data_IF_256919893219
#
_entry.id   IF_256919893219
#
_cell.length_a   1.000
_cell.length_b   1.000
_cell.length_c   1.000
_cell.angle_alpha   90.00
_cell.angle_beta   90.00
_cell.angle_gamma   90.00
#
_symmetry.space_group_name_H-M   'P 1'
#
loop_
_entity.id
_entity.type
_entity.pdbx_description
1 polymer ?
#
# COMPACT_ATOMS: atom_id res chain seq x y z
N UNK A 1 11.49 -0.55 18.34
CA UNK A 1 11.56 0.57 17.64
C UNK A 1 11.07 -0.05 16.02
N UNK A 2 9.95 0.57 15.96
CA UNK A 2 9.01 0.26 14.62
C UNK A 2 9.66 0.87 13.15
N UNK A 3 9.25 0.10 12.03
CA UNK A 3 10.08 0.65 10.89
C UNK A 3 8.97 2.36 10.63
N UNK A 4 8.07 2.06 10.34
CA UNK A 4 7.14 2.50 9.62
C UNK A 4 6.15 2.60 11.35
N UNK A 5 5.03 4.05 11.39
CA UNK A 5 4.27 4.52 11.93
C UNK A 5 2.84 5.59 11.33
N UNK A 6 1.79 4.50 10.82
CA UNK A 6 0.64 5.17 10.49
C UNK A 6 0.09 5.98 11.50
N UNK A 7 -0.13 7.26 11.31
CA UNK A 7 -0.93 7.65 12.54
C UNK A 7 -2.13 7.99 12.62
N UNK A 8 -3.43 7.95 13.58
CA UNK A 8 -4.46 9.16 13.12
C UNK A 8 -5.50 8.64 12.11
N UNK A 9 -5.63 7.49 10.87
CA UNK A 9 -6.13 7.46 10.20
C UNK A 9 -7.64 6.63 10.68
N UNK A 10 -8.38 6.72 9.13
CA UNK A 10 -9.43 5.33 9.39
C UNK A 10 -9.15 4.44 8.71
N UNK A 11 -9.01 3.39 9.71
CA UNK A 11 -8.25 1.99 8.93
C UNK A 11 -9.71 1.44 8.62
N UNK A 12 -9.71 1.13 7.39
CA UNK A 12 -10.53 0.11 6.26
C UNK A 12 -10.10 -0.95 6.51
N UNK A 13 -10.49 -2.03 6.46
CA UNK A 13 -9.89 -3.58 6.22
C UNK A 13 -10.93 -4.54 5.93
N UNK A 14 -12.04 -5.33 5.28
CA UNK A 14 -12.78 -5.99 4.98
C UNK A 14 -12.44 -7.10 5.29
N UNK A 15 -11.30 -8.03 5.31
CA UNK A 15 -11.44 -8.93 5.44
C UNK A 15 -11.06 -9.51 7.06
N UNK A 16 -10.62 -8.05 7.96
CA UNK A 16 -10.70 -8.36 9.55
C UNK A 16 -12.21 -7.56 9.65
N UNK A 17 -13.16 -7.29 8.63
CA UNK A 17 -13.80 -6.40 9.53
C UNK A 17 -13.88 -5.34 9.99
N UNK A 18 -12.61 -4.53 9.86
CA UNK A 18 -12.62 -3.33 10.26
C UNK A 18 -13.13 -2.06 9.62
N UNK A 19 -13.37 -1.04 10.05
CA UNK A 19 -13.46 0.58 9.80
C UNK A 19 -13.63 1.60 11.07
N UNK A 20 -12.30 1.95 11.26
CA UNK A 20 -12.28 2.73 12.62
C UNK A 20 -10.89 3.39 12.20
N UNK A 21 -11.05 4.67 13.59
CA UNK A 21 -9.72 5.58 13.37
C UNK A 21 -8.57 4.50 14.61
N UNK A 22 -7.58 4.48 14.00
CA UNK A 22 -6.32 3.73 14.40
C UNK A 22 -5.06 4.09 13.95
N UNK A 23 -3.78 3.80 14.80
CA UNK A 23 -2.63 3.83 13.71
C UNK A 23 -2.58 2.29 13.45
N UNK A 24 -1.50 2.62 12.89
CA UNK A 24 -0.68 1.27 12.21
C UNK A 24 0.64 1.18 11.64
N UNK A 25 1.07 0.03 13.10
CA UNK A 25 2.66 0.04 12.74
C UNK A 25 2.89 -1.34 11.72
N UNK A 26 4.14 -0.94 11.67
CA UNK A 26 5.19 -1.80 10.68
C UNK A 26 6.33 -1.90 11.18
N UNK A 27 7.01 -3.18 11.18
CA UNK A 27 8.29 -3.81 11.52
C UNK A 27 8.79 -4.83 10.38
N UNK A 28 10.19 -4.96 10.19
CA UNK A 28 10.85 -5.82 9.11
C UNK A 28 9.33 -6.18 7.53
N UNK A 29 8.91 -4.83 7.29
CA UNK A 29 7.87 -5.26 6.03
C UNK A 29 7.03 -5.60 6.41
N UNK A 30 6.16 -6.20 7.64
CA UNK A 30 5.14 -6.76 8.10
C UNK A 30 4.42 -5.75 9.22
N UNK A 31 2.71 -5.74 9.19
CA UNK A 31 2.11 -5.23 9.93
C UNK A 31 1.91 -5.58 11.39
N UNK A 32 2.64 -4.99 12.32
CA UNK A 32 2.85 -5.91 13.63
C UNK A 32 2.00 -5.26 14.63
N UNK A 33 1.08 -3.98 14.23
CA UNK A 33 0.09 -3.96 15.24
C UNK A 33 -1.11 -2.82 13.92
N UNK A 34 -2.43 -3.07 14.70
CA UNK A 34 -3.38 -2.17 14.06
C UNK A 34 -4.55 -1.63 15.47
N UNK A 35 -4.50 0.04 15.49
CA UNK A 35 -4.86 0.15 16.89
C UNK A 35 -4.14 1.25 17.32
N UNK A 36 -4.49 1.36 18.55
CA UNK A 36 -3.82 2.58 19.19
C UNK A 36 -2.07 2.06 19.49
N UNK A 37 -1.10 2.96 18.87
CA UNK A 37 0.44 2.53 18.53
C UNK A 37 0.85 3.51 20.10
N UNK A 38 1.65 2.87 20.55
CA UNK A 38 2.88 3.39 21.64
C UNK A 38 4.14 3.35 21.28
N UNK A 39 5.16 4.25 20.96
CA UNK A 39 6.42 3.56 20.97
C UNK A 39 7.22 4.73 19.56
N UNK A 40 8.29 4.87 19.52
CA UNK A 40 9.29 5.59 18.72
C UNK A 40 9.27 4.60 17.14
N UNK A 41 9.23 5.22 15.79
CA UNK A 41 8.99 4.79 14.77
C UNK A 41 10.49 5.29 13.69
N UNK A 42 10.65 4.99 13.38
CA UNK A 42 11.78 5.58 11.91
C UNK A 42 11.04 6.41 11.36
N UNK A 43 9.92 5.95 10.97
CA UNK A 43 9.21 7.29 9.94
C UNK A 43 7.49 7.00 10.40
N UNK A 44 7.53 8.04 10.76
CA UNK A 44 5.83 8.37 11.10
C UNK A 44 4.69 9.29 9.79
N UNK A 45 3.78 8.84 9.62
CA UNK A 45 2.71 9.25 8.53
C UNK A 45 1.57 9.46 9.74
N UNK A 46 1.46 11.17 9.65
CA UNK A 46 0.30 11.13 9.81
C UNK A 46 -1.10 11.41 9.30
N UNK A 47 -1.86 10.48 9.48
CA UNK A 47 -3.22 10.01 8.28
C UNK A 47 -4.46 10.69 8.81
N UNK A 48 -3.86 11.65 9.40
CA UNK A 48 -5.44 12.31 9.98
C UNK A 48 -6.70 12.54 9.05
N UNK A 49 -7.63 12.54 8.71
CA UNK A 49 -8.62 12.77 8.42
C UNK A 49 -8.28 11.89 6.35
N UNK A 50 -7.56 10.78 6.29
CA UNK A 50 -7.28 9.96 5.04
C UNK A 50 -7.81 8.53 5.66
N UNK A 51 -8.05 8.20 4.14
CA UNK A 51 -8.15 6.21 4.20
C UNK A 51 -7.09 5.86 4.65
N UNK A 52 -6.50 5.10 5.60
CA UNK A 52 -5.55 3.61 5.57
C UNK A 52 -6.24 2.84 5.15
N UNK A 53 -6.20 2.01 3.71
CA UNK A 53 -6.47 0.41 3.58
C UNK A 53 -5.18 -0.44 2.97
N UNK A 54 -5.63 -1.63 2.97
CA UNK A 54 -4.58 -2.85 2.12
C UNK A 54 -4.33 -2.12 1.01
N UNK A 55 -3.37 -1.96 0.34
CA UNK A 55 -2.88 -1.72 -1.20
C UNK A 55 -3.52 -2.73 -2.09
N UNK A 56 -4.50 -1.87 -3.09
CA UNK A 56 -5.00 -2.36 -3.86
C UNK A 56 -4.05 -3.29 -4.81
N UNK A 57 -5.24 -4.47 -5.51
CA UNK A 57 -4.60 -5.47 -6.17
C UNK A 57 -5.07 -5.99 -7.58
N UNK A 58 -4.45 -5.18 -9.14
CA UNK A 58 -4.91 -5.45 -10.04
C UNK A 58 -4.54 -6.27 -10.65
N UNK A 59 -5.45 -7.46 -10.85
CA UNK A 59 -5.34 -8.68 -11.91
C UNK A 59 -4.90 -8.81 -13.23
N UNK A 60 -4.86 -7.77 -14.13
CA UNK A 60 -5.21 -6.94 -15.14
C UNK A 60 -4.33 -5.77 -15.96
N UNK A 61 -3.10 -5.89 -15.84
CA UNK A 61 -1.96 -4.95 -16.53
C UNK A 61 -1.24 -5.68 -17.69
N UNK A 62 -1.45 -4.55 -18.68
CA UNK A 62 -0.50 -4.63 -19.86
C UNK A 62 0.75 -4.16 -19.53
N UNK A 63 2.21 -4.57 -19.12
CA UNK A 63 3.25 -4.07 -18.58
C UNK A 63 3.73 -3.73 -20.41
N UNK A 64 3.62 -4.06 -21.54
CA UNK A 64 4.39 -4.65 -22.49
C UNK A 64 5.80 -4.29 -22.78
N UNK A 65 6.53 -4.95 -22.14
CA UNK A 65 7.77 -5.52 -21.44
C UNK A 65 8.02 -6.93 -21.90
N UNK A 66 8.68 -7.74 -22.09
CA UNK A 66 9.16 -6.98 -23.72
C UNK A 66 8.76 -6.88 -24.88
N UNK A 67 9.02 -6.03 -25.86
CA UNK A 67 8.27 -5.83 -27.12
C UNK A 67 8.04 -4.91 -27.93
N UNK A 68 7.28 -4.39 -26.82
CA UNK A 68 6.75 -3.27 -27.02
C UNK A 68 6.24 -2.01 -26.02
N UNK A 69 7.86 -1.78 -26.10
CA UNK A 69 8.30 -1.10 -24.74
C UNK A 69 7.88 0.81 -24.87
N UNK A 70 7.38 0.98 -26.41
CA UNK A 70 7.19 2.30 -26.73
C UNK A 70 5.63 2.27 -26.36
N UNK A 71 4.87 1.73 -25.67
CA UNK A 71 3.72 1.97 -25.40
C UNK A 71 3.72 1.76 -23.61
N UNK A 72 4.32 0.75 -23.12
CA UNK A 72 4.36 1.14 -21.34
C UNK A 72 5.60 -0.03 -21.58
N UNK A 73 6.00 0.53 -20.33
CA UNK A 73 7.51 -0.73 -19.40
C UNK A 73 6.89 -1.00 -18.08
N UNK A 74 7.15 -2.10 -18.04
CA UNK A 74 7.36 -2.71 -16.24
C UNK A 74 7.53 -1.27 -15.56
N UNK A 75 8.92 -0.69 -15.48
CA UNK A 75 9.22 0.52 -14.37
C UNK A 75 7.94 1.10 -14.18
N UNK A 76 7.40 2.12 -15.39
CA UNK A 76 6.79 2.92 -15.92
C UNK A 76 5.21 2.34 -15.48
N UNK A 77 4.30 1.26 -15.41
CA UNK A 77 3.58 0.82 -15.08
C UNK A 77 3.47 0.42 -13.79
N UNK A 78 4.60 0.15 -13.01
CA UNK A 78 4.54 -0.08 -11.82
C UNK A 78 4.95 1.39 -11.19
N UNK A 79 5.30 2.50 -11.59
CA UNK A 79 4.97 3.75 -10.79
C UNK A 79 3.52 4.11 -10.86
N UNK A 80 2.73 3.94 -12.24
CA UNK A 80 1.46 4.56 -12.23
C UNK A 80 0.70 3.69 -11.45
N UNK A 81 0.72 2.30 -11.17
CA UNK A 81 0.37 1.13 -9.91
C UNK A 81 0.28 2.17 -8.60
N UNK A 82 1.58 2.44 -8.03
CA UNK A 82 1.82 3.03 -7.01
C UNK A 82 1.27 4.43 -6.67
N UNK A 83 1.05 5.33 -7.43
CA UNK A 83 0.24 6.32 -7.68
C UNK A 83 -1.13 6.15 -7.69
N UNK A 84 -1.83 5.12 -8.24
CA UNK A 84 -2.89 4.81 -7.93
C UNK A 84 -3.53 4.03 -7.00
N UNK A 85 -2.26 3.95 -5.89
CA UNK A 85 -2.78 3.01 -4.52
C UNK A 85 -2.69 1.65 -4.59
N UNK A 86 -2.25 1.06 -6.41
CA UNK A 86 -1.21 -0.62 -6.14
C UNK A 86 -0.54 -0.80 -5.61
N UNK A 87 -0.14 -1.74 -4.97
CA UNK A 87 1.11 -2.25 -4.26
C UNK A 87 0.84 -4.19 -5.14
N UNK A 88 0.39 -4.59 -5.85
CA UNK A 88 0.33 -5.60 -6.70
C UNK A 88 -0.44 -5.44 -8.04
N UNK A 89 0.63 -5.87 -9.05
CA UNK A 89 -0.03 -5.89 -10.41
C UNK A 89 0.41 -7.51 -10.64
N UNK A 90 -1.00 -7.94 -11.83
CA UNK A 90 -0.55 -9.18 -12.35
C UNK A 90 -0.57 -8.60 -14.25
N UNK A 91 0.94 -8.94 -14.30
CA UNK A 91 0.97 -8.76 -16.17
C UNK A 91 0.41 -9.54 -17.46
N UNK A 92 -0.78 -9.17 -17.74
CA UNK A 92 -1.08 -10.07 -18.82
C UNK A 92 -0.11 -10.75 -19.73
N UNK A 93 -0.09 -11.65 -19.90
CA UNK A 93 1.01 -12.64 -20.91
C UNK A 93 1.28 -12.31 -22.49
N UNK A 94 0.74 -11.12 -23.00
CA UNK A 94 0.63 -10.87 -24.27
C UNK A 94 1.47 -9.80 -24.63
#
# INVERSE_FOLDING_TARGET
MNDILITSGRVIDPASGRDETADVAIAKGRIVKVGKAAGKARNTIDAKGKIVAPGLIDLHVHCREPGHEEEETIATAAAAAVAGGFTTICAMPN
#
